data_IF_086885626027
#
_entry.id   IF_086885626027
#
_cell.length_a   1.000
_cell.length_b   1.000
_cell.length_c   1.000
_cell.angle_alpha   90.00
_cell.angle_beta   90.00
_cell.angle_gamma   90.00
#
_symmetry.space_group_name_H-M   'P 1'
#
loop_
_entity.id
_entity.type
_entity.pdbx_description
1 polymer ?
#
# COMPACT_ATOMS: atom_id res chain seq x y z
N UNK A 1 5.53 -22.09 -7.27
CA UNK A 1 4.99 -21.24 -6.12
C UNK A 1 5.71 -20.12 -6.43
N UNK A 2 5.61 -18.84 -6.41
CA UNK A 2 7.06 -18.44 -6.18
C UNK A 2 7.35 -17.33 -4.57
N UNK A 3 8.39 -17.66 -4.59
CA UNK A 3 8.66 -16.93 -3.11
C UNK A 3 9.43 -15.82 -3.29
N UNK A 4 8.76 -15.40 -2.23
CA UNK A 4 9.25 -13.79 -1.92
C UNK A 4 9.66 -13.93 -0.05
N UNK A 5 11.17 -12.53 -0.31
CA UNK A 5 11.61 -12.59 1.05
C UNK A 5 10.72 -11.25 1.15
N UNK A 6 10.54 -10.81 2.36
CA UNK A 6 10.06 -9.30 2.53
C UNK A 6 11.11 -8.93 3.92
N UNK A 7 12.28 -8.16 3.49
CA UNK A 7 12.82 -7.39 4.74
C UNK A 7 12.18 -6.02 5.05
N UNK A 8 11.81 -5.65 5.09
CA UNK A 8 10.93 -4.26 5.98
C UNK A 8 9.25 -4.59 6.06
N UNK A 9 8.45 -4.25 6.87
CA UNK A 9 7.51 -3.78 7.50
C UNK A 9 6.91 -2.20 8.06
N UNK A 10 6.27 -1.56 7.92
CA UNK A 10 5.81 -0.61 8.40
C UNK A 10 4.19 -0.08 8.21
N UNK A 11 3.92 -0.31 9.40
CA UNK A 11 2.39 0.17 9.83
C UNK A 11 2.50 1.45 10.06
N UNK A 12 1.67 2.07 9.42
CA UNK A 12 1.40 3.50 9.73
C UNK A 12 -0.61 4.13 10.01
N UNK A 13 -1.33 4.56 10.38
CA UNK A 13 -2.66 4.65 10.43
C UNK A 13 -3.41 4.09 9.54
N UNK A 14 -3.24 4.29 8.54
CA UNK A 14 -4.19 3.34 7.36
C UNK A 14 -3.46 2.67 6.10
N UNK A 15 -2.27 2.46 6.39
CA UNK A 15 -1.49 1.59 5.85
C UNK A 15 -0.20 0.39 6.04
N UNK A 16 -0.58 -0.50 5.45
CA UNK A 16 0.92 -1.57 5.54
C UNK A 16 1.19 -1.95 4.65
N UNK A 17 2.98 -0.99 4.66
CA UNK A 17 3.68 -1.31 3.76
C UNK A 17 4.80 -2.40 3.75
N UNK A 18 4.85 -2.78 2.74
CA UNK A 18 5.70 -4.35 2.71
C UNK A 18 6.90 -4.37 1.60
N UNK A 19 8.00 -3.91 2.11
CA UNK A 19 9.06 -4.32 1.04
C UNK A 19 9.33 -5.73 0.60
N UNK A 20 9.16 -6.23 -0.58
CA UNK A 20 10.05 -7.56 -0.70
C UNK A 20 10.74 -7.87 -1.80
N UNK A 21 11.26 -8.87 -2.64
CA UNK A 21 11.65 -9.32 -3.46
C UNK A 21 11.44 -10.81 -3.92
N UNK A 22 11.33 -11.13 -5.09
CA UNK A 22 11.09 -12.66 -5.69
C UNK A 22 12.83 -12.99 -5.49
N UNK A 23 12.36 -13.90 -4.82
CA UNK A 23 13.89 -14.69 -4.09
C UNK A 23 14.45 -15.97 -5.45
N UNK A 24 13.98 -15.79 -6.88
CA UNK A 24 14.18 -16.47 -7.70
C UNK A 24 14.91 -15.31 -8.52
N UNK A 25 14.54 -14.05 -9.22
CA UNK A 25 14.92 -12.94 -10.20
C UNK A 25 15.64 -11.61 -9.25
N UNK A 26 15.46 -11.85 -8.08
CA UNK A 26 15.81 -10.88 -6.99
C UNK A 26 15.29 -9.39 -7.43
N UNK A 27 14.29 -9.34 -8.51
CA UNK A 27 12.46 -7.76 -8.47
C UNK A 27 12.70 -7.71 -7.36
N UNK A 28 12.72 -6.19 -7.29
CA UNK A 28 11.95 -5.79 -5.34
C UNK A 28 10.85 -5.44 -6.25
N UNK A 29 9.51 -5.77 -5.00
CA UNK A 29 8.23 -5.55 -5.29
C UNK A 29 7.89 -4.45 -3.73
N UNK A 30 7.10 -3.74 -3.86
CA UNK A 30 6.64 -2.91 -3.05
C UNK A 30 5.11 -2.87 -3.11
N UNK A 31 4.29 -3.35 -1.76
CA UNK A 31 3.26 -3.73 -1.62
C UNK A 31 2.47 -2.47 -0.78
N UNK A 32 1.46 -1.26 -0.99
CA UNK A 32 1.04 -0.82 0.01
C UNK A 32 -0.49 -1.18 0.17
N UNK A 33 -0.65 -1.81 1.46
CA UNK A 33 -1.91 -2.11 1.93
C UNK A 33 -2.95 -1.25 2.50
N UNK A 34 -3.60 -0.42 2.30
CA UNK A 34 -4.15 0.46 2.47
C UNK A 34 -5.87 0.39 2.93
N UNK A 35 -5.76 0.77 4.38
CA UNK A 35 -7.36 0.58 4.84
C UNK A 35 -8.06 1.52 5.06
N UNK A 36 -8.90 1.86 3.70
CA UNK A 36 -9.34 3.55 3.83
C UNK A 36 -10.68 3.51 4.83
N UNK A 37 -10.47 4.50 5.80
CA UNK A 37 -11.63 4.84 6.69
C UNK A 37 -13.19 5.00 5.76
N UNK A 38 -14.33 4.78 6.37
CA UNK A 38 -15.65 4.87 5.85
C UNK A 38 -15.86 6.12 5.39
N UNK A 39 -15.72 6.96 6.54
CA UNK A 39 -15.59 8.75 6.43
C UNK A 39 -14.98 9.65 5.21
N UNK A 40 -16.28 9.82 4.57
CA UNK A 40 -15.11 10.48 2.69
C UNK A 40 -14.06 11.94 3.05
N UNK A 41 -14.45 12.51 3.72
CA UNK A 41 -13.74 13.42 4.19
C UNK A 41 -12.32 13.08 4.57
N UNK A 42 -12.27 12.15 5.33
CA UNK A 42 -10.72 11.07 5.74
C UNK A 42 -10.20 10.35 4.84
N UNK A 43 -11.20 9.24 3.93
CA UNK A 43 -10.86 8.73 2.90
C UNK A 43 -10.39 9.96 1.56
N UNK A 44 -10.60 10.93 1.44
CA UNK A 44 -10.10 12.26 0.90
C UNK A 44 -8.68 12.73 0.96
N UNK A 45 -8.66 12.77 1.72
CA UNK A 45 -7.52 13.72 2.95
C UNK A 45 -5.75 12.69 3.12
N UNK A 46 -6.74 11.20 2.93
CA UNK A 46 -5.58 10.15 3.36
C UNK A 46 -5.06 9.75 1.56
N UNK A 47 -5.93 9.49 0.49
CA UNK A 47 -5.67 9.42 -0.95
C UNK A 47 -4.69 10.36 -1.33
N UNK A 48 -5.60 12.21 -1.11
CA UNK A 48 -4.25 13.33 -1.35
C UNK A 48 -3.18 13.39 -0.80
N UNK A 49 -3.23 12.57 0.07
CA UNK A 49 -1.38 12.41 1.21
C UNK A 49 -0.43 11.56 0.33
N UNK A 50 -1.24 10.13 -0.13
CA UNK A 50 -0.70 9.35 -0.86
C UNK A 50 -0.28 10.32 -2.39
N UNK A 51 -0.77 10.70 -3.07
CA UNK A 51 -0.59 11.70 -4.13
C UNK A 51 0.49 12.61 -4.64
N UNK A 52 0.50 12.86 -3.02
CA UNK A 52 1.65 13.93 -2.35
C UNK A 52 2.79 13.04 -1.93
N UNK A 53 3.22 12.36 -1.46
CA UNK A 53 4.02 11.39 -1.34
C UNK A 53 5.10 10.84 -2.01
N UNK A 54 6.29 11.68 -2.36
CA UNK A 54 7.57 11.50 -3.12
C UNK A 54 7.94 9.74 -3.03
N UNK A 55 7.42 9.25 -2.03
CA UNK A 55 8.51 7.56 -1.90
C UNK A 55 7.31 6.58 -2.69
N UNK A 56 6.01 7.30 -3.56
CA UNK A 56 4.93 6.51 -4.86
C UNK A 56 5.59 6.73 -6.21
N UNK A 57 6.51 7.91 -6.19
CA UNK A 57 6.85 7.90 -7.56
C UNK A 57 8.02 7.69 -7.91
N UNK A 58 9.04 7.57 -6.44
CA UNK A 58 10.83 6.90 -7.46
C UNK A 58 11.06 5.75 -7.31
N UNK A 59 10.08 5.03 -6.80
CA UNK A 59 10.45 3.55 -7.06
C UNK A 59 9.89 2.80 -7.84
N UNK A 60 9.99 1.89 -9.41
CA UNK A 60 9.70 1.36 -10.28
C UNK A 60 8.71 0.65 -9.83
N UNK A 61 7.51 0.28 -9.78
CA UNK A 61 6.33 -0.84 -9.58
C UNK A 61 5.88 -1.00 -8.28
N UNK A 62 5.25 0.38 -7.69
CA UNK A 62 4.53 0.26 -6.54
C UNK A 62 2.97 0.17 -6.66
N UNK A 63 2.97 -1.11 -5.91
CA UNK A 63 1.53 -1.95 -6.66
C UNK A 63 0.19 -1.01 -5.23
N UNK A 64 -0.74 -0.86 -5.36
CA UNK A 64 -1.42 0.12 -4.77
C UNK A 64 -2.76 -1.64 -3.98
N UNK A 65 -2.62 -2.21 -3.15
CA UNK A 65 -3.81 -2.65 -3.10
C UNK A 65 -4.53 -2.19 -1.68
N UNK A 66 -6.07 -1.81 -1.87
CA UNK A 66 -6.95 -1.27 -0.72
C UNK A 66 -8.59 -2.07 -1.42
N UNK A 67 -8.97 -2.24 -0.16
CA UNK A 67 -10.47 -2.38 0.05
C UNK A 67 -11.60 -0.99 -0.18
N UNK A 68 -11.72 -0.70 -1.61
CA UNK A 68 -12.58 0.68 -1.78
C UNK A 68 -13.83 0.55 -1.45
N UNK A 69 -14.83 -0.55 -0.92
CA UNK A 69 -15.90 -0.26 -0.74
C UNK A 69 -15.90 -0.29 0.69
N UNK A 70 -16.46 0.10 1.74
CA UNK A 70 -17.24 0.33 2.73
C UNK A 70 -18.59 0.49 2.32
N UNK A 71 -19.24 -0.67 2.23
CA UNK A 71 -20.90 -0.60 2.05
C UNK A 71 -21.41 -0.58 3.96
N UNK A 72 -21.78 0.63 4.39
CA UNK A 72 -22.10 0.77 5.56
C UNK A 72 -23.46 -0.62 5.91
N UNK A 73 -23.05 -1.48 6.36
CA UNK A 73 -24.15 -2.31 6.63
C UNK A 73 -25.31 -1.98 7.62
N UNK A 74 -25.98 -1.24 7.16
CA UNK A 74 -27.26 -1.07 8.05
C UNK A 74 -27.98 -1.75 8.56
#
# INVERSE_FOLDING_TARGET
>A
STEVEVWSTESREHVLWCHGQFTKSGEKFFVENVYAPCDFGVKQELWDSFCADPFVGDEEGVCLWGLQHCQACG
#
